data_IF_311502153079
#
_entry.id   IF_311502153079
#
_cell.length_a   1.000
_cell.length_b   1.000
_cell.length_c   1.000
_cell.angle_alpha   90.00
_cell.angle_beta   90.00
_cell.angle_gamma   90.00
#
_symmetry.space_group_name_H-M   'P 1'
#
loop_
_entity.id
_entity.type
_entity.pdbx_description
1 polymer ?
#
# COMPACT_ATOMS: atom_id res chain seq x y z
N UNK A 1 -2.94 8.49 -11.73
CA UNK A 1 -1.93 9.21 -11.98
C UNK A 1 -1.91 10.19 -10.84
N UNK A 2 -0.79 9.86 -10.51
CA UNK A 2 -0.16 10.74 -8.75
C UNK A 2 0.90 12.01 -9.63
N UNK A 3 0.68 12.92 -9.64
CA UNK A 3 1.70 13.90 -9.36
C UNK A 3 2.87 13.64 -8.45
N UNK A 4 3.90 12.91 -8.51
CA UNK A 4 4.87 12.78 -7.56
C UNK A 4 6.05 14.36 -7.79
N UNK A 5 6.48 14.89 -7.23
CA UNK A 5 7.97 16.03 -7.30
C UNK A 5 8.70 15.50 -5.90
N UNK A 6 10.35 15.44 -6.51
CA UNK A 6 10.97 15.60 -5.49
C UNK A 6 11.78 17.19 -5.19
N UNK A 7 12.16 17.06 -3.97
CA UNK A 7 12.94 18.88 -3.88
C UNK A 7 13.87 19.05 -2.68
N UNK A 8 14.79 19.70 -2.29
CA UNK A 8 15.64 20.22 -1.29
C UNK A 8 15.12 21.44 -0.68
N UNK A 9 15.06 21.26 0.21
CA UNK A 9 15.32 22.94 1.17
C UNK A 9 16.43 23.31 0.62
N UNK A 10 16.76 25.08 0.57
CA UNK A 10 17.84 25.49 0.74
C UNK A 10 17.68 26.90 1.54
N UNK A 11 18.80 27.02 2.59
CA UNK A 11 19.25 27.62 3.44
C UNK A 11 20.22 28.61 2.20
N UNK A 12 19.51 29.85 2.52
CA UNK A 12 20.54 31.00 1.98
C UNK A 12 21.11 32.44 3.00
N UNK A 13 22.46 32.21 2.89
CA UNK A 13 22.99 33.16 3.86
C UNK A 13 23.62 34.25 3.50
N UNK A 14 22.98 35.27 3.42
CA UNK A 14 23.12 36.74 2.77
C UNK A 14 24.53 37.20 3.21
N UNK A 15 25.49 37.54 2.36
CA UNK A 15 27.08 37.85 2.74
C UNK A 15 28.22 37.02 2.78
N UNK A 16 27.88 35.47 2.63
CA UNK A 16 28.20 34.84 2.65
C UNK A 16 29.04 34.78 0.75
N UNK A 17 30.38 34.93 0.40
CA UNK A 17 30.88 34.53 -1.37
C UNK A 17 30.86 33.82 -1.35
N UNK A 18 30.38 33.64 -2.64
CA UNK A 18 30.55 31.62 -3.18
C UNK A 18 32.02 31.71 -3.91
N UNK A 19 32.36 30.26 -3.44
CA UNK A 19 33.52 29.86 -3.68
C UNK A 19 33.20 28.63 -4.82
N UNK A 20 34.09 29.07 -6.06
CA UNK A 20 34.03 27.81 -6.74
C UNK A 20 34.17 26.56 -6.63
N UNK A 21 33.26 25.60 -6.82
CA UNK A 21 32.91 24.28 -6.28
C UNK A 21 32.37 24.15 -5.45
N UNK A 22 32.38 24.98 -4.32
CA UNK A 22 31.83 25.10 -2.80
C UNK A 22 30.06 25.74 -3.21
N UNK A 23 29.01 25.03 -1.81
CA UNK A 23 27.71 25.82 -2.24
C UNK A 23 27.54 27.21 -1.36
N UNK A 24 29.10 27.77 -1.77
CA UNK A 24 28.71 29.38 -1.67
C UNK A 24 27.97 29.64 -0.24
N UNK A 25 26.84 30.70 -0.74
CA UNK A 25 25.88 31.36 0.13
C UNK A 25 24.48 30.27 0.54
N UNK A 26 24.65 28.81 0.01
CA UNK A 26 23.45 28.32 -0.01
C UNK A 26 24.14 26.96 0.87
N UNK A 27 23.26 26.82 1.41
CA UNK A 27 23.52 25.55 2.01
C UNK A 27 21.94 24.35 2.05
N UNK A 28 22.16 23.62 1.26
CA UNK A 28 20.82 22.52 0.97
C UNK A 28 21.09 21.22 2.77
N UNK A 29 19.43 21.03 2.71
CA UNK A 29 19.65 20.01 3.38
C UNK A 29 20.29 18.73 2.54
N UNK A 30 20.68 18.04 3.54
CA UNK A 30 21.33 16.73 3.11
C UNK A 30 22.44 16.61 2.21
N UNK A 31 22.87 17.71 1.70
CA UNK A 31 23.93 17.64 0.65
C UNK A 31 23.17 16.93 -1.05
N UNK A 32 24.21 16.00 -1.30
CA UNK A 32 23.73 15.14 -2.38
C UNK A 32 22.85 14.26 -1.99
N UNK A 33 22.63 14.32 -0.67
CA UNK A 33 21.60 12.82 0.00
C UNK A 33 19.97 13.02 -0.88
N UNK A 34 19.76 11.74 -0.41
CA UNK A 34 18.03 11.85 -0.66
C UNK A 34 17.22 13.12 -0.73
N UNK A 35 16.49 12.78 -2.04
CA UNK A 35 15.29 14.34 -2.08
C UNK A 35 14.43 14.02 -1.34
N UNK A 36 13.39 14.80 -0.80
CA UNK A 36 12.39 14.83 -0.18
C UNK A 36 11.42 14.69 -1.31
N UNK A 37 10.47 13.61 -1.20
CA UNK A 37 9.69 13.07 -2.12
C UNK A 37 7.95 14.09 -1.52
N UNK A 38 7.32 14.62 -2.24
CA UNK A 38 5.67 14.91 -2.13
C UNK A 38 5.11 14.18 -3.11
N UNK A 39 3.63 13.83 -2.72
CA UNK A 39 2.93 12.88 -3.46
C UNK A 39 1.67 13.68 -3.21
N UNK A 40 0.55 14.73 -4.69
CA UNK A 40 -0.32 15.44 -4.91
C UNK A 40 -1.72 14.10 -5.48
N UNK A 41 -2.42 14.18 -4.74
CA UNK A 41 -3.56 13.47 -5.41
C UNK A 41 -3.93 14.07 -6.41
N UNK A 42 -4.13 13.26 -7.36
CA UNK A 42 -4.93 13.69 -8.74
C UNK A 42 -6.30 14.33 -9.00
N UNK A 43 -6.78 14.22 -7.61
CA UNK A 43 -8.55 14.83 -7.24
C UNK A 43 -8.13 16.24 -6.66
N UNK A 44 -6.76 16.62 -6.50
CA UNK A 44 -6.09 17.78 -5.54
C UNK A 44 -6.55 18.95 -6.45
N UNK A 45 -7.33 20.38 -5.81
CA UNK A 45 -7.97 21.17 -6.26
C UNK A 45 -7.18 22.39 -6.05
N UNK A 46 -6.76 23.53 -6.18
CA UNK A 46 -6.49 24.89 -5.65
C UNK A 46 -5.03 24.74 -4.61
N UNK A 47 -4.44 25.31 -3.65
CA UNK A 47 -3.24 24.89 -3.72
C UNK A 47 -3.26 24.56 -2.28
N UNK A 48 -2.09 23.46 -2.16
CA UNK A 48 -1.48 22.24 -1.59
C UNK A 48 -0.69 22.45 -0.36
N UNK A 49 -0.81 23.23 0.81
CA UNK A 49 0.57 23.44 1.82
C UNK A 49 1.02 21.95 2.38
N UNK A 50 2.53 22.61 2.07
CA UNK A 50 3.51 21.85 2.98
C UNK A 50 4.18 21.95 3.56
N UNK A 51 4.17 21.90 4.85
CA UNK A 51 4.67 22.05 6.03
C UNK A 51 5.84 21.31 6.37
N UNK A 52 6.81 21.44 6.65
CA UNK A 52 8.59 20.96 6.34
C UNK A 52 9.49 21.76 7.14
N UNK A 53 10.40 20.83 7.80
CA UNK A 53 11.26 21.54 8.82
C UNK A 53 12.63 21.36 7.63
N UNK A 54 13.77 22.00 7.92
CA UNK A 54 14.65 22.08 7.27
C UNK A 54 15.67 20.95 8.28
N UNK A 55 16.46 19.98 7.16
CA UNK A 55 17.06 19.09 8.05
C UNK A 55 16.46 17.62 8.22
N UNK A 56 15.07 17.82 8.01
CA UNK A 56 14.13 16.69 8.33
C UNK A 56 13.85 16.11 6.82
N UNK A 57 13.50 14.64 7.14
CA UNK A 57 12.91 14.02 5.93
C UNK A 57 11.56 13.46 5.41
N UNK A 58 10.58 14.72 6.34
CA UNK A 58 9.30 15.08 5.86
C UNK A 58 8.69 13.71 6.65
N UNK A 59 8.39 13.48 8.23
CA UNK A 59 7.73 12.34 8.65
C UNK A 59 6.26 12.82 8.51
N UNK A 60 6.13 14.13 8.51
CA UNK A 60 4.61 14.74 8.33
C UNK A 60 4.17 14.94 7.16
N UNK A 61 4.41 14.50 5.91
CA UNK A 61 3.71 14.97 4.29
C UNK A 61 2.39 13.77 4.65
N UNK A 62 1.38 14.56 4.65
CA UNK A 62 0.03 13.72 4.66
C UNK A 62 0.22 12.88 3.50
N UNK A 63 0.84 13.09 2.54
CA UNK A 63 0.20 12.27 1.01
C UNK A 63 2.12 11.26 0.91
N UNK A 64 2.67 10.88 1.65
CA UNK A 64 3.63 9.89 1.61
C UNK A 64 2.75 8.67 1.83
N UNK A 65 3.05 7.30 1.01
CA UNK A 65 2.46 6.17 0.95
C UNK A 65 2.30 5.86 2.57
N UNK A 66 1.64 5.20 2.99
CA UNK A 66 1.75 3.92 4.18
C UNK A 66 1.87 2.96 3.56
N UNK A 67 2.54 2.32 4.88
CA UNK A 67 3.19 0.48 4.78
C UNK A 67 1.48 0.12 5.29
N UNK A 68 0.74 -0.91 4.70
CA UNK A 68 -0.19 -1.68 4.88
C UNK A 68 0.00 -3.51 5.39
N UNK A 69 0.06 -3.68 6.41
CA UNK A 69 0.23 -5.13 6.21
C UNK A 69 -0.93 -5.77 6.30
N UNK A 70 -0.98 -6.98 5.15
CA UNK A 70 -2.17 -7.35 4.90
C UNK A 70 -1.55 -9.09 5.73
N UNK A 71 -2.89 -9.77 6.22
CA UNK A 71 -2.28 -10.97 6.91
C UNK A 71 -4.07 -11.96 6.24
N UNK A 72 -3.58 -12.55 5.99
CA UNK A 72 -4.49 -14.15 5.26
C UNK A 72 -4.29 -15.43 6.28
N UNK A 73 -5.49 -15.85 7.04
CA UNK A 73 -5.46 -17.22 7.29
C UNK A 73 -5.82 -18.28 6.88
N UNK A 74 -4.53 -19.42 6.60
CA UNK A 74 -4.37 -20.33 5.47
C UNK A 74 -4.80 -21.89 6.24
N UNK A 75 -4.76 -21.06 7.62
CA UNK A 75 -4.74 -22.89 8.91
C UNK A 75 -5.46 -23.80 8.62
N UNK A 76 -6.32 -23.53 7.78
CA UNK A 76 -7.44 -24.64 7.73
C UNK A 76 -7.72 -24.64 5.99
N UNK A 77 -6.82 -24.57 5.37
CA UNK A 77 -6.64 -24.76 3.78
C UNK A 77 -5.14 -24.80 3.10
N UNK A 78 -5.40 -25.84 2.44
CA UNK A 78 -4.08 -26.22 1.56
C UNK A 78 -3.22 -25.11 0.74
N UNK A 79 -2.29 -25.04 0.70
CA UNK A 79 -1.49 -23.61 0.06
C UNK A 79 -1.05 -24.57 -1.00
N UNK A 80 -1.34 -23.82 -2.24
CA UNK A 80 -0.79 -24.17 -3.67
C UNK A 80 0.72 -23.94 -3.56
N UNK A 81 1.48 -24.75 -4.44
CA UNK A 81 2.96 -25.04 -4.47
C UNK A 81 3.03 -23.39 -5.01
N UNK A 82 2.50 -22.88 -6.16
CA UNK A 82 2.99 -21.68 -6.71
C UNK A 82 2.28 -20.53 -5.54
N UNK A 83 2.42 -20.97 -3.94
CA UNK A 83 2.68 -20.02 -2.88
C UNK A 83 0.88 -19.15 -2.69
N UNK A 84 1.39 -18.14 -1.78
CA UNK A 84 -0.28 -17.70 -1.90
C UNK A 84 0.05 -16.14 -2.42
N UNK A 85 -0.71 -15.17 -3.02
CA UNK A 85 -0.64 -14.08 -3.63
C UNK A 85 -1.85 -13.39 -3.34
N UNK A 86 -1.95 -11.57 -3.56
CA UNK A 86 -2.99 -10.50 -3.41
C UNK A 86 -2.69 -9.61 -4.69
N UNK A 87 -3.64 -9.86 -5.34
CA UNK A 87 -3.86 -9.12 -6.51
C UNK A 87 -4.83 -7.85 -6.29
N UNK A 88 -4.39 -6.75 -6.51
CA UNK A 88 -5.72 -5.50 -6.31
C UNK A 88 -5.54 -3.89 -7.31
N UNK A 89 -5.91 -3.35 -6.87
CA UNK A 89 -5.75 -1.62 -7.62
C UNK A 89 -4.53 -0.91 -7.42
N UNK A 90 -3.60 -1.28 -6.07
CA UNK A 90 -2.23 -1.16 -5.70
C UNK A 90 -0.80 -1.15 -6.69
N UNK A 91 -1.75 -2.40 -6.99
CA UNK A 91 -0.46 -3.32 -8.30
C UNK A 91 -0.78 -3.50 -9.49
N UNK A 92 -2.32 -3.28 -9.90
CA UNK A 92 -2.80 -3.20 -11.44
C UNK A 92 -3.13 -4.56 -11.97
N UNK A 93 -3.61 -5.30 -10.86
CA UNK A 93 -4.26 -6.45 -10.51
C UNK A 93 -3.63 -7.28 -11.48
N UNK A 94 -2.24 -7.46 -11.39
CA UNK A 94 -1.37 -8.63 -11.60
C UNK A 94 -1.35 -9.51 -10.57
N UNK A 95 -2.41 -11.40 -10.82
CA UNK A 95 -2.29 -12.25 -10.27
C UNK A 95 -1.10 -12.73 -8.97
N UNK A 96 0.43 -12.72 -10.21
CA UNK A 96 2.01 -13.16 -9.88
C UNK A 96 3.14 -12.25 -8.95
N UNK A 97 2.15 -10.71 -8.81
CA UNK A 97 2.83 -9.99 -8.88
C UNK A 97 3.44 -9.57 -7.48
N UNK A 98 2.38 -9.85 -5.96
CA UNK A 98 2.63 -9.72 -4.77
C UNK A 98 2.32 -11.24 -4.28
N UNK A 99 3.27 -11.84 -3.72
CA UNK A 99 3.31 -13.19 -2.51
C UNK A 99 3.22 -12.59 -1.24
N UNK A 100 2.51 -13.41 -0.73
CA UNK A 100 2.14 -12.92 0.69
C UNK A 100 3.23 -14.47 1.14
N UNK A 101 4.09 -14.33 2.41
CA UNK A 101 5.18 -15.03 2.63
C UNK A 101 4.53 -15.34 4.31
N UNK A 102 4.09 -16.82 5.08
CA UNK A 102 4.79 -17.20 6.45
C UNK A 102 5.74 -17.42 6.86
N UNK A 103 6.13 -16.54 7.68
CA UNK A 103 8.05 -16.78 8.15
C UNK A 103 7.73 -17.42 9.15
N UNK A 104 6.80 -17.64 10.33
CA UNK A 104 7.35 -18.51 11.31
C UNK A 104 5.96 -19.65 11.25
N UNK A 105 5.41 -19.64 10.11
CA UNK A 105 4.92 -21.07 10.23
C UNK A 105 3.64 -21.51 10.82
N UNK A 106 3.09 -20.38 11.01
CA UNK A 106 2.14 -20.24 11.88
C UNK A 106 0.75 -20.55 11.49
N UNK A 107 0.69 -20.50 10.13
CA UNK A 107 -0.41 -20.68 9.02
C UNK A 107 -0.76 -19.38 8.69
N UNK A 108 -0.53 -17.85 8.93
CA UNK A 108 -0.85 -16.96 8.65
C UNK A 108 0.00 -16.33 7.71
N UNK A 109 -0.04 -15.95 6.48
CA UNK A 109 0.82 -15.56 5.25
C UNK A 109 0.26 -14.11 5.25
N UNK A 110 1.98 -13.09 5.39
CA UNK A 110 1.66 -11.35 5.34
C UNK A 110 2.45 -11.01 4.14
N UNK A 111 1.88 -9.94 4.02
CA UNK A 111 2.66 -9.06 2.79
C UNK A 111 2.16 -7.59 2.98
N UNK A 112 3.79 -6.37 3.26
CA UNK A 112 3.46 -5.18 3.02
C UNK A 112 3.01 -4.49 2.15
N UNK A 113 1.94 -3.90 1.85
CA UNK A 113 1.94 -3.09 0.15
C UNK A 113 1.74 -1.56 0.76
N UNK A 114 2.06 -0.61 -0.40
CA UNK A 114 2.16 0.53 -0.18
C UNK A 114 0.89 1.57 -1.10
N UNK A 115 0.25 2.11 0.32
CA UNK A 115 -0.83 2.89 -0.48
C UNK A 115 -1.17 4.23 -0.39
N UNK A 116 -1.59 5.10 -0.54
CA UNK A 116 -1.87 6.28 -0.21
C UNK A 116 -2.84 6.77 0.62
N UNK A 117 -2.82 7.58 2.17
CA UNK A 117 -3.71 8.44 2.88
C UNK A 117 -5.09 8.94 1.74
N UNK A 118 -6.44 8.44 2.34
CA UNK A 118 -7.46 8.79 1.92
C UNK A 118 -7.99 7.92 0.21
N UNK A 119 -7.11 7.53 -0.16
CA UNK A 119 -7.23 6.02 -1.19
C UNK A 119 -8.12 4.65 -0.50
N UNK A 120 -9.24 4.58 -1.69
CA UNK A 120 -9.78 3.04 -1.31
C UNK A 120 -8.78 2.35 -2.53
N UNK A 121 -8.29 1.34 -1.97
CA UNK A 121 -7.46 0.13 -2.40
C UNK A 121 -8.79 -1.08 -2.48
N UNK A 122 -8.76 -1.91 -3.75
CA UNK A 122 -9.43 -3.16 -3.82
C UNK A 122 -9.05 -4.35 -4.08
N UNK A 123 -8.99 -5.12 -3.50
CA UNK A 123 -8.12 -6.36 -3.37
C UNK A 123 -8.57 -7.89 -3.79
N UNK A 124 -8.00 -8.90 -4.01
CA UNK A 124 -8.18 -10.08 -3.82
C UNK A 124 -7.22 -11.08 -3.31
N UNK A 125 -7.10 -12.42 -2.56
CA UNK A 125 -6.03 -13.35 -2.12
C UNK A 125 -6.10 -14.03 -3.11
N UNK A 126 -5.36 -14.91 -3.60
CA UNK A 126 -5.31 -15.66 -4.41
C UNK A 126 -4.60 -17.00 -4.24
N UNK A 127 -4.72 -18.10 -4.19
CA UNK A 127 -4.28 -18.99 -3.34
C UNK A 127 -3.10 -20.39 -4.63
N UNK A 128 -2.46 -19.64 -5.53
CA UNK A 128 -1.45 -19.49 -6.02
C UNK A 128 -1.27 -18.36 -7.47
N UNK A 129 -0.50 -18.35 -8.25
CA UNK A 129 -0.17 -17.01 -9.27
C UNK A 129 -0.94 -16.99 -9.86
N UNK A 130 -2.01 -17.07 -10.55
CA UNK A 130 -2.61 -16.78 -11.10
C UNK A 130 -4.33 -16.95 -11.12
N UNK A 131 -5.00 -15.96 -11.96
CA UNK A 131 -6.52 -16.08 -12.15
C UNK A 131 -7.16 -16.91 -12.30
N UNK A 132 -8.35 -17.80 -11.31
CA UNK A 132 -9.11 -19.11 -11.16
C UNK A 132 -8.75 -19.43 -9.91
N UNK A 133 -8.01 -19.17 -8.96
CA UNK A 133 -7.87 -19.61 -8.23
C UNK A 133 -7.58 -18.10 -6.86
N UNK A 134 -8.74 -17.22 -7.16
CA UNK A 134 -8.79 -16.26 -6.68
C UNK A 134 -9.77 -16.56 -5.49
N UNK A 135 -9.81 -15.44 -4.47
CA UNK A 135 -10.89 -15.64 -3.30
C UNK A 135 -12.52 -15.45 -4.44
N UNK A 136 -13.39 -16.08 -3.29
CA UNK A 136 -14.56 -15.40 -4.14
C UNK A 136 -15.11 -14.86 -2.52
N UNK A 137 -15.44 -13.35 -2.56
CA UNK A 137 -16.45 -12.55 -1.54
C UNK A 137 -17.69 -12.34 -1.78
N UNK A 138 -18.45 -13.29 -0.63
CA UNK A 138 -20.02 -13.55 -0.89
C UNK A 138 -20.85 -12.15 -0.57
N UNK A 139 -20.07 -11.23 0.55
CA UNK A 139 -20.86 -10.85 1.00
C UNK A 139 -20.25 -9.45 0.91
N UNK A 140 -21.85 -8.54 -0.02
CA UNK A 140 -21.36 -7.07 0.00
C UNK A 140 -21.17 -6.07 0.54
N UNK A 141 -20.98 -6.65 1.90
CA UNK A 141 -20.60 -5.88 3.27
C UNK A 141 -18.78 -6.34 3.54
N UNK A 142 -18.32 -7.34 3.19
CA UNK A 142 -17.19 -7.49 3.19
C UNK A 142 -16.14 -7.01 1.85
N UNK A 143 -16.83 -7.09 0.76
CA UNK A 143 -16.72 -6.81 -0.64
C UNK A 143 -16.98 -5.38 -1.35
N UNK A 144 -16.62 -4.36 -1.80
CA UNK A 144 -16.66 -3.60 -2.47
C UNK A 144 -17.34 -4.04 -3.61
N UNK A 145 -18.22 -3.17 -4.72
CA UNK A 145 -18.59 -3.67 -6.29
C UNK A 145 -17.55 -3.33 -6.88
N UNK A 146 -16.56 -3.80 -7.26
CA UNK A 146 -15.46 -4.29 -8.11
C UNK A 146 -16.14 -4.66 -9.00
N UNK A 147 -15.38 -4.54 -10.52
CA UNK A 147 -16.03 -4.51 -11.96
C UNK A 147 -16.24 -5.61 -12.49
N UNK A 148 -15.53 -6.96 -11.35
CA UNK A 148 -15.65 -8.15 -11.95
C UNK A 148 -16.21 -9.42 -10.79
N UNK A 149 -16.94 -8.75 -9.94
CA UNK A 149 -17.65 -9.24 -8.32
C UNK A 149 -16.94 -8.61 -7.20
N UNK A 150 -17.15 -9.40 -6.18
CA UNK A 150 -17.00 -8.61 -5.15
C UNK A 150 -15.60 -8.92 -4.13
N UNK A 151 -14.77 -7.57 -4.74
CA UNK A 151 -13.36 -7.04 -4.29
C UNK A 151 -13.41 -7.20 -2.66
N UNK A 152 -12.48 -7.25 -1.53
CA UNK A 152 -12.10 -6.65 -0.60
C UNK A 152 -11.84 -5.34 -1.24
N UNK A 153 -12.15 -4.51 -0.10
CA UNK A 153 -11.82 -2.78 0.06
C UNK A 153 -11.40 -2.33 1.43
N UNK A 154 -10.28 -1.60 1.24
CA UNK A 154 -9.45 -0.63 2.58
C UNK A 154 -9.66 0.42 2.24
N UNK A 155 -10.44 1.66 2.74
CA UNK A 155 -9.80 2.82 3.00
C UNK A 155 -8.54 3.38 3.77
N UNK A 156 -7.82 3.62 3.15
CA UNK A 156 -6.05 3.84 3.46
C UNK A 156 -6.33 4.85 4.30
N UNK A 157 -5.86 4.30 6.09
CA UNK A 157 -5.85 5.22 7.15
C UNK A 157 -4.80 6.56 6.66
N UNK A 158 -4.35 7.18 7.66
CA UNK A 158 -3.46 8.27 7.61
C UNK A 158 -1.88 7.75 8.26
N UNK A 159 -2.16 6.53 9.07
CA UNK A 159 -0.71 5.74 9.19
C UNK A 159 -0.36 4.28 8.90
N UNK A 160 0.81 4.03 8.81
CA UNK A 160 0.69 2.63 8.97
C UNK A 160 0.29 1.68 9.72
N UNK A 161 -0.40 0.97 8.77
CA UNK A 161 -1.56 -0.32 9.76
C UNK A 161 -1.57 -1.77 9.69
N UNK A 162 -1.04 -2.65 10.19
CA UNK A 162 -1.62 -4.09 10.55
C UNK A 162 -2.78 -4.37 10.72
N UNK A 163 -3.64 -5.05 9.41
CA UNK A 163 -4.35 -5.18 9.56
C UNK A 163 -4.49 -6.61 10.35
N UNK A 164 -6.07 -7.29 10.86
CA UNK A 164 -5.78 -8.30 11.55
C UNK A 164 -6.53 -9.49 10.45
N UNK A 165 -6.20 -10.89 10.71
CA UNK A 165 -5.59 -11.77 9.84
C UNK A 165 -6.88 -11.83 9.34
N UNK A 166 -7.54 -12.08 7.94
CA UNK A 166 -8.80 -12.61 7.50
C UNK A 166 -8.61 -13.85 6.85
N UNK A 167 -10.23 -14.57 7.57
CA UNK A 167 -10.18 -15.87 6.77
C UNK A 167 -9.71 -16.00 5.28
N UNK A 168 -9.02 -17.13 4.72
CA UNK A 168 -9.48 -17.07 3.35
C UNK A 168 -10.57 -17.54 3.03
N UNK A 169 -10.99 -17.32 1.58
CA UNK A 169 -12.36 -17.54 1.18
C UNK A 169 -12.47 -18.09 -0.06
N UNK A 170 -10.94 -18.96 -0.42
CA UNK A 170 -10.36 -19.03 -1.66
C UNK A 170 -11.66 -20.84 -1.75
N UNK A 171 -12.08 -21.42 -1.23
CA UNK A 171 -12.84 -22.59 -1.02
C UNK A 171 -13.95 -23.03 -0.04
N UNK A 172 -14.54 -21.68 -0.16
CA UNK A 172 -16.25 -21.87 0.71
C UNK A 172 -16.88 -22.18 -0.26
N UNK A 173 -17.24 -23.14 -0.32
CA UNK A 173 -18.59 -24.00 -1.22
C UNK A 173 -19.28 -23.40 -0.23
N UNK A 174 -20.96 -22.93 -0.38
CA UNK A 174 -21.91 -23.22 0.58
C UNK A 174 -22.06 -24.11 1.40
N UNK A 175 -22.23 -23.80 2.35
CA UNK A 175 -22.31 -25.53 3.64
C UNK A 175 -24.08 -25.64 2.63
N UNK A 176 -23.98 -26.85 2.53
CA UNK A 176 -25.07 -27.25 1.79
C UNK A 176 -26.02 -27.05 3.13
N UNK A 177 -27.14 -26.33 2.91
CA UNK A 177 -28.52 -26.31 3.78
C UNK A 177 -28.97 -27.79 4.01
N UNK A 178 -28.31 -28.41 4.79
CA UNK A 178 -29.15 -29.67 5.19
C UNK A 178 -30.55 -29.22 5.88
N UNK A 179 -31.34 -29.53 4.91
CA UNK A 179 -33.03 -29.50 5.18
C UNK A 179 -33.22 -30.38 6.26
N UNK A 180 -32.96 -30.43 7.27
CA UNK A 180 -33.72 -31.77 8.02
C UNK A 180 -35.26 -31.22 8.04
N UNK A 181 -35.98 -32.55 7.51
CA UNK A 181 -37.27 -32.99 7.53
C UNK A 181 -37.64 -33.78 8.57
#
# INVERSE_FOLDING_TARGET
DRNVFTYKLGAYYPGVEEVEGENGSMDNEAGFGADKVFYIPTDASGTVALETVFGDNNPANPFLPRTITLNLDMTNHEVSEDGVHVAGSFQGWDPGATELMDYDNDGIYTVDIEANPGDTIYYKFINGNSWGSDESVPDPACGGAGGFGNDRFLAVPDADTVLDPVLSLIHISEPTRRILI
#
